data_IF_860295397029
#
_entry.id   IF_860295397029
#
_cell.length_a   1.000
_cell.length_b   1.000
_cell.length_c   1.000
_cell.angle_alpha   90.00
_cell.angle_beta   90.00
_cell.angle_gamma   90.00
#
_symmetry.space_group_name_H-M   'P 1'
#
loop_
_entity.id
_entity.type
_entity.pdbx_description
1 polymer ?
#
# COMPACT_ATOMS: atom_id res chain seq x y z
N UNK A 1 12.15 -34.59 -7.99
CA UNK A 1 12.56 -33.84 -6.93
C UNK A 1 12.58 -32.24 -7.58
N UNK A 2 11.09 -31.65 -7.95
CA UNK A 2 11.75 -30.49 -8.58
C UNK A 2 11.29 -29.11 -7.71
N UNK A 3 11.19 -28.90 -6.52
CA UNK A 3 10.61 -28.03 -5.96
C UNK A 3 11.77 -27.21 -5.28
N UNK A 4 13.17 -27.80 -5.40
CA UNK A 4 14.54 -27.38 -4.57
C UNK A 4 14.62 -25.95 -4.63
N UNK A 5 14.48 -25.56 -6.18
CA UNK A 5 15.17 -24.36 -6.61
C UNK A 5 13.62 -23.20 -5.94
N UNK A 6 12.53 -23.35 -6.22
CA UNK A 6 11.75 -22.14 -5.37
C UNK A 6 11.46 -22.48 -4.53
N UNK A 7 12.05 -23.42 -3.11
CA UNK A 7 11.96 -23.34 -1.69
C UNK A 7 13.12 -22.59 -0.99
N UNK A 8 14.16 -23.17 -1.76
CA UNK A 8 15.83 -21.56 -1.70
C UNK A 8 15.18 -20.56 -1.82
N UNK A 9 14.87 -20.20 -3.19
CA UNK A 9 14.38 -18.67 -3.29
C UNK A 9 13.68 -18.40 -2.50
N UNK A 10 12.65 -18.55 -1.64
CA UNK A 10 11.62 -18.62 -0.99
C UNK A 10 12.33 -17.94 0.65
N UNK A 11 13.16 -18.94 0.73
CA UNK A 11 14.13 -18.80 2.09
C UNK A 11 15.17 -17.59 1.90
N UNK A 12 15.24 -17.24 0.78
CA UNK A 12 16.66 -16.35 -0.01
C UNK A 12 15.70 -14.78 0.31
N UNK A 13 14.47 -14.80 -0.35
CA UNK A 13 13.80 -13.46 -0.49
C UNK A 13 13.10 -13.68 0.97
N UNK A 14 12.94 -14.46 2.04
CA UNK A 14 12.68 -14.28 3.18
C UNK A 14 14.07 -13.63 4.07
N UNK A 15 15.34 -14.45 4.24
CA UNK A 15 16.06 -13.73 4.37
C UNK A 15 16.75 -12.19 3.95
N UNK A 16 16.72 -11.96 2.98
CA UNK A 16 16.70 -10.54 2.23
C UNK A 16 15.14 -10.03 3.16
N UNK A 17 14.52 -10.13 3.30
CA UNK A 17 13.14 -9.74 3.98
C UNK A 17 13.76 -9.03 5.33
N UNK A 18 14.28 -9.81 5.75
CA UNK A 18 14.71 -10.07 7.00
C UNK A 18 15.99 -8.42 7.38
N UNK A 19 16.86 -8.43 6.86
CA UNK A 19 18.06 -8.04 6.49
C UNK A 19 17.38 -6.34 6.40
N UNK A 20 16.39 -6.23 5.19
CA UNK A 20 16.37 -4.92 4.68
C UNK A 20 15.87 -4.21 5.66
N UNK A 21 14.32 -5.49 6.87
CA UNK A 21 13.68 -4.78 7.46
C UNK A 21 14.54 -4.33 8.79
N UNK A 22 15.34 -4.99 9.23
CA UNK A 22 15.76 -4.92 10.29
C UNK A 22 17.49 -3.40 9.89
N UNK A 23 17.66 -3.27 8.68
CA UNK A 23 18.46 -1.92 8.48
C UNK A 23 17.69 -0.78 8.45
N UNK A 24 16.48 -0.80 8.01
CA UNK A 24 15.44 0.36 8.04
C UNK A 24 14.51 0.43 8.58
N UNK A 25 14.39 -0.72 9.61
CA UNK A 25 12.97 -0.54 10.59
C UNK A 25 13.59 -0.35 11.92
N UNK A 26 13.41 0.46 12.97
CA UNK A 26 13.68 0.51 14.01
C UNK A 26 12.52 -0.31 15.14
N UNK A 27 13.10 -2.12 14.93
CA UNK A 27 12.54 -2.92 15.64
C UNK A 27 12.09 -2.50 16.90
N UNK A 28 12.57 -2.03 17.81
CA UNK A 28 13.42 -1.80 19.71
C UNK A 28 12.01 -1.21 20.07
N UNK A 29 11.53 0.09 18.40
CA UNK A 29 10.39 1.14 19.04
C UNK A 29 8.77 0.94 18.53
N UNK A 30 9.03 0.48 17.92
CA UNK A 30 8.09 0.06 16.86
C UNK A 30 6.95 -1.08 17.44
N UNK A 31 5.61 -0.38 16.87
CA UNK A 31 4.10 -1.65 17.39
C UNK A 31 4.38 -3.01 16.52
N UNK A 32 4.65 -4.41 17.47
CA UNK A 32 4.69 -5.44 16.18
C UNK A 32 3.76 -5.40 15.28
N UNK A 33 2.53 -5.12 15.39
CA UNK A 33 1.64 -4.95 14.08
C UNK A 33 2.15 -4.43 12.72
N UNK A 34 2.92 -3.47 13.06
CA UNK A 34 3.13 -2.04 11.99
C UNK A 34 4.75 -3.50 11.25
N UNK A 35 5.72 -3.69 12.23
CA UNK A 35 6.87 -4.47 11.94
C UNK A 35 6.53 -5.74 11.02
N UNK A 36 5.36 -6.53 11.31
CA UNK A 36 4.70 -8.06 10.57
C UNK A 36 4.29 -7.56 9.40
N UNK A 37 3.09 -6.44 8.97
CA UNK A 37 2.53 -5.97 7.95
C UNK A 37 3.61 -5.36 7.12
N UNK A 38 4.72 -4.95 7.55
CA UNK A 38 5.41 -3.89 6.44
C UNK A 38 6.89 -5.62 5.77
N UNK A 39 6.80 -6.82 7.02
CA UNK A 39 7.33 -7.71 6.78
C UNK A 39 6.85 -8.38 5.17
N UNK A 40 5.40 -8.74 6.03
CA UNK A 40 4.18 -9.46 4.83
C UNK A 40 4.19 -8.43 3.19
N UNK A 41 3.75 -7.64 3.20
CA UNK A 41 4.21 -6.59 2.45
C UNK A 41 5.11 -6.52 1.62
N UNK A 42 6.43 -6.46 2.00
CA UNK A 42 7.66 -6.62 1.14
C UNK A 42 8.00 -7.92 0.84
N UNK A 43 7.71 -8.70 1.73
CA UNK A 43 8.12 -10.12 1.28
C UNK A 43 7.40 -10.58 0.23
N UNK A 44 6.10 -10.31 0.02
CA UNK A 44 5.20 -10.79 -1.29
C UNK A 44 5.19 -10.27 -2.27
N UNK A 45 6.09 -8.45 -2.36
CA UNK A 45 6.35 -7.61 -3.93
C UNK A 45 7.73 -8.41 -3.97
N UNK A 46 8.76 -8.94 -3.53
CA UNK A 46 10.24 -9.33 -3.77
C UNK A 46 9.25 -10.69 -4.38
N UNK A 47 8.63 -12.06 -4.02
CA UNK A 47 8.37 -12.99 -3.74
C UNK A 47 7.53 -13.10 -5.64
N UNK A 48 7.00 -12.08 -5.72
CA UNK A 48 6.61 -11.66 -7.45
C UNK A 48 7.21 -11.84 -8.32
N UNK A 49 8.93 -11.42 -7.80
CA UNK A 49 9.57 -11.01 -9.18
C UNK A 49 10.40 -12.63 -9.38
N UNK A 50 9.84 -13.08 -8.61
CA UNK A 50 10.85 -14.94 -8.91
C UNK A 50 9.56 -15.75 -9.30
N UNK A 51 8.24 -15.50 -9.18
CA UNK A 51 6.98 -16.46 -9.66
C UNK A 51 6.53 -16.09 -10.68
N UNK A 52 6.66 -15.02 -11.47
CA UNK A 52 6.03 -14.33 -12.31
C UNK A 52 7.03 -14.94 -13.60
N UNK A 53 8.11 -14.84 -13.44
CA UNK A 53 8.65 -15.86 -14.36
C UNK A 53 8.83 -17.22 -14.72
N UNK A 54 8.49 -17.83 -12.83
CA UNK A 54 8.23 -19.63 -13.28
C UNK A 54 6.96 -19.63 -13.72
N UNK A 55 5.90 -18.77 -13.99
CA UNK A 55 4.36 -18.95 -13.91
C UNK A 55 4.54 -19.13 -15.59
N UNK A 56 5.06 -17.67 -16.13
CA UNK A 56 5.37 -17.61 -17.21
C UNK A 56 6.02 -19.07 -18.40
N UNK A 57 6.82 -19.23 -17.39
CA UNK A 57 7.78 -20.60 -18.02
C UNK A 57 6.51 -21.83 -17.86
N UNK A 58 5.94 -21.90 -17.41
CA UNK A 58 5.15 -22.89 -16.95
C UNK A 58 4.24 -23.13 -17.73
N UNK A 59 3.61 -21.94 -17.86
CA UNK A 59 2.55 -21.64 -19.21
C UNK A 59 2.72 -22.22 -20.09
N UNK A 60 4.20 -21.54 -20.76
CA UNK A 60 4.66 -22.38 -22.04
C UNK A 60 5.15 -23.71 -22.01
N UNK A 61 5.54 -24.52 -21.47
CA UNK A 61 5.15 -25.83 -20.95
C UNK A 61 3.93 -26.45 -21.37
N UNK A 62 3.37 -26.26 -20.49
CA UNK A 62 1.86 -26.37 -20.52
C UNK A 62 1.24 -26.44 -21.65
N UNK A 63 1.33 -25.64 -21.90
CA UNK A 63 0.81 -24.78 -23.97
C UNK A 63 1.53 -25.85 -24.54
N UNK A 64 2.67 -26.57 -24.42
CA UNK A 64 3.05 -27.03 -25.45
C UNK A 64 2.82 -28.67 -25.47
N UNK A 65 2.80 -29.17 -24.21
CA UNK A 65 2.30 -30.44 -23.60
C UNK A 65 0.67 -30.30 -24.34
N UNK A 66 0.08 -29.36 -24.10
CA UNK A 66 -1.74 -29.48 -24.60
C UNK A 66 -1.87 -29.53 -26.13
N UNK A 67 -0.45 -29.03 -26.74
CA UNK A 67 -0.50 -28.86 -28.04
C UNK A 67 -0.33 -29.90 -29.18
N UNK A 68 0.86 -30.58 -28.21
CA UNK A 68 1.10 -32.02 -29.02
C UNK A 68 -0.06 -33.26 -28.19
N UNK A 69 -0.68 -33.25 -27.53
CA UNK A 69 -1.83 -33.71 -26.74
C UNK A 69 -2.99 -33.99 -28.83
N UNK A 70 -3.52 -32.79 -28.62
CA UNK A 70 -4.09 -32.68 -29.80
C UNK A 70 -3.72 -33.21 -31.28
N UNK A 71 -2.52 -32.93 -31.22
CA UNK A 71 -1.64 -33.52 -32.64
C UNK A 71 -1.54 -34.77 -32.84
N UNK A 72 -1.53 -35.82 -31.78
CA UNK A 72 -1.65 -36.86 -31.47
C UNK A 72 -3.37 -37.78 -31.45
N UNK A 73 -4.15 -37.23 -31.46
CA UNK A 73 -5.44 -37.53 -32.37
C UNK A 73 -5.33 -37.89 -33.79
N UNK A 74 -5.34 -39.31 -33.99
CA UNK A 74 -5.33 -39.39 -35.71
C UNK A 74 -6.82 -39.16 -36.09
N UNK A 75 -7.23 -38.21 -36.66
CA UNK A 75 -8.22 -37.69 -37.63
C UNK A 75 -8.65 -39.34 -38.70
N UNK A 76 -9.26 -39.81 -38.50
CA UNK A 76 -9.79 -40.87 -39.42
C UNK A 76 -9.41 -40.31 -41.00
N UNK A 77 -8.98 -41.19 -41.81
CA UNK A 77 -8.92 -40.85 -43.23
C UNK A 77 -10.52 -40.07 -43.99
N UNK A 78 -9.18 -39.28 -45.07
CA UNK A 78 -9.85 -39.76 -45.81
C UNK A 78 -10.52 -37.80 -46.98
N UNK A 79 -10.73 -37.69 -48.16
CA UNK A 79 -9.95 -38.29 -49.07
C UNK A 79 -9.48 -36.55 -50.01
N UNK A 80 -7.95 -37.11 -50.58
CA UNK A 80 -7.93 -36.02 -51.44
C UNK A 80 -7.86 -34.23 -51.71
N UNK A 81 -6.70 -33.71 -52.21
CA UNK A 81 -6.65 -32.86 -53.18
C UNK A 81 -5.62 -33.49 -54.01
N UNK A 82 -5.46 -33.64 -55.64
CA UNK A 82 -4.86 -33.89 -56.45
C UNK A 82 -4.50 -32.03 -56.60
N UNK A 83 -3.34 -32.04 -56.11
CA UNK A 83 -2.36 -31.17 -56.44
C UNK A 83 -1.32 -31.24 -57.71
N UNK A 84 -1.68 -31.36 -58.84
CA UNK A 84 -1.11 -31.42 -60.02
C UNK A 84 0.25 -30.07 -60.19
N UNK A 85 1.30 -30.70 -59.89
CA UNK A 85 2.77 -30.28 -60.96
C UNK A 85 3.04 -30.97 -61.83
N UNK A 86 3.27 -30.59 -62.93
CA UNK A 86 3.90 -31.28 -64.09
C UNK A 86 5.04 -30.63 -63.61
N UNK A 87 5.67 -31.46 -63.85
CA UNK A 87 7.15 -31.19 -64.81
C UNK A 87 8.42 -32.27 -64.75
N UNK A 88 8.87 -31.99 -66.06
CA UNK A 88 9.58 -33.54 -66.78
C UNK A 88 11.23 -33.86 -66.43
N UNK A 89 11.07 -35.05 -66.18
CA UNK A 89 12.33 -35.80 -66.97
C UNK A 89 13.64 -35.47 -66.56
N UNK A 90 14.51 -36.87 -66.35
CA UNK A 90 15.97 -37.06 -66.29
C UNK A 90 17.15 -36.55 -65.69
N UNK A 91 17.73 -36.78 -64.49
CA UNK A 91 18.98 -37.06 -64.23
C UNK A 91 19.62 -37.13 -63.14
N UNK A 92 20.18 -38.05 -62.51
CA UNK A 92 21.07 -38.79 -61.75
C UNK A 92 21.32 -37.73 -60.56
N UNK A 93 21.52 -38.38 -59.18
CA UNK A 93 21.98 -38.09 -57.68
C UNK A 93 21.12 -37.67 -57.11
N UNK A 94 20.56 -38.00 -55.75
CA UNK A 94 20.17 -37.51 -54.70
C UNK A 94 19.86 -38.32 -54.01
N UNK A 95 20.27 -38.82 -52.88
CA UNK A 95 19.68 -39.53 -51.54
C UNK A 95 18.32 -39.31 -51.45
N UNK A 96 17.24 -40.30 -51.46
CA UNK A 96 16.28 -40.27 -51.43
C UNK A 96 15.90 -40.37 -49.50
N UNK A 97 15.87 -38.53 -48.82
CA UNK A 97 15.19 -38.14 -48.07
C UNK A 97 14.37 -38.57 -47.69
N UNK A 98 13.70 -39.96 -46.74
CA UNK A 98 12.26 -40.64 -46.53
C UNK A 98 11.40 -39.45 -45.87
N UNK A 99 10.53 -39.14 -46.30
CA UNK A 99 9.68 -37.89 -45.03
C UNK A 99 9.49 -38.78 -43.85
N UNK A 100 10.05 -39.02 -42.85
CA UNK A 100 10.38 -39.59 -41.40
C UNK A 100 9.44 -38.59 -40.58
N UNK A 101 8.43 -39.46 -40.19
CA UNK A 101 8.28 -39.43 -38.83
C UNK A 101 7.00 -38.88 -38.57
N UNK A 102 6.18 -39.03 -37.89
CA UNK A 102 4.77 -37.76 -36.72
C UNK A 102 5.95 -36.86 -35.92
N UNK A 103 6.58 -36.05 -36.41
CA UNK A 103 7.35 -35.32 -34.80
C UNK A 103 6.34 -34.59 -34.17
N UNK A 104 6.44 -35.48 -32.97
CA UNK A 104 6.03 -35.23 -31.60
C UNK A 104 6.95 -33.97 -31.23
N UNK A 105 6.58 -32.86 -31.37
CA UNK A 105 7.29 -31.73 -30.78
C UNK A 105 8.13 -32.07 -29.29
N UNK A 106 8.83 -32.37 -28.84
CA UNK A 106 10.06 -32.41 -27.26
C UNK A 106 9.68 -31.29 -26.66
N UNK A 107 8.75 -31.26 -25.57
CA UNK A 107 8.20 -30.21 -24.71
C UNK A 107 9.75 -30.56 -24.14
N UNK A 108 10.32 -29.53 -23.78
CA UNK A 108 11.66 -29.00 -22.83
C UNK A 108 11.00 -28.46 -21.14
N UNK A 109 11.27 -29.59 -20.45
CA UNK A 109 10.54 -29.31 -18.90
C UNK A 109 11.51 -27.96 -18.50
N UNK A 110 10.90 -27.06 -17.81
CA UNK A 110 11.55 -26.04 -17.12
C UNK A 110 12.42 -25.93 -15.80
N UNK A 111 13.79 -25.88 -16.13
CA UNK A 111 14.54 -26.69 -14.40
C UNK A 111 13.67 -26.46 -13.38
N UNK A 112 12.82 -25.38 -12.90
CA UNK A 112 12.33 -24.83 -11.98
C UNK A 112 10.49 -25.46 -11.76
N UNK A 113 10.40 -26.59 -12.24
CA UNK A 113 9.01 -27.42 -12.42
C UNK A 113 8.69 -27.50 -11.38
N UNK A 114 7.18 -27.17 -11.23
CA UNK A 114 6.54 -27.20 -9.91
C UNK A 114 5.27 -27.28 -10.15
N UNK A 115 4.51 -28.21 -9.40
CA UNK A 115 3.37 -28.87 -10.17
C UNK A 115 1.59 -27.42 -9.83
N UNK A 116 1.16 -27.30 -11.03
CA UNK A 116 0.18 -26.37 -11.16
C UNK A 116 -0.30 -25.89 -9.71
N UNK A 117 -1.04 -27.01 -9.10
CA UNK A 117 -1.05 -26.96 -7.58
C UNK A 117 -0.72 -26.33 -6.63
N UNK A 118 0.88 -26.01 -6.48
CA UNK A 118 1.55 -25.01 -5.64
C UNK A 118 1.32 -23.49 -6.04
N UNK A 119 1.77 -23.57 -7.54
CA UNK A 119 1.73 -22.39 -7.73
C UNK A 119 0.05 -21.62 -7.92
N UNK A 120 -0.82 -22.30 -7.69
CA UNK A 120 -2.04 -22.21 -7.64
C UNK A 120 -2.41 -21.93 -6.33
N UNK A 121 -1.94 -22.00 -5.24
CA UNK A 121 -1.94 -22.37 -4.26
C UNK A 121 -1.31 -20.43 -3.62
N UNK A 122 0.41 -20.70 -4.04
CA UNK A 122 1.11 -19.48 -3.78
C UNK A 122 0.54 -18.63 -4.53
N UNK A 123 -0.10 -18.18 -5.48
CA UNK A 123 -0.65 -16.81 -6.12
C UNK A 123 -1.94 -16.63 -5.00
N UNK A 124 -2.74 -17.47 -4.99
CA UNK A 124 -4.16 -17.15 -3.76
C UNK A 124 -3.72 -16.87 -2.07
N UNK A 125 -2.53 -17.41 -2.02
CA UNK A 125 -1.56 -17.06 -0.66
C UNK A 125 -1.64 -15.35 -0.67
N UNK A 126 -0.58 -14.86 -1.93
CA UNK A 126 -0.70 -13.90 -2.08
C UNK A 126 -1.10 -12.92 -2.55
N UNK A 127 -2.49 -13.05 -3.02
CA UNK A 127 -3.99 -12.69 -3.35
C UNK A 127 -4.30 -12.04 -2.24
N UNK A 128 -4.44 -13.06 -1.56
CA UNK A 128 -5.67 -12.78 -0.71
C UNK A 128 -4.74 -11.59 0.45
N UNK A 129 -3.70 -12.41 0.92
CA UNK A 129 -2.60 -11.29 1.95
C UNK A 129 -2.87 -10.10 1.27
N UNK A 130 -2.24 -9.82 0.03
CA UNK A 130 -2.57 -8.51 -0.38
C UNK A 130 -3.95 -7.54 -0.20
N UNK A 131 -4.74 -8.43 -0.54
CA UNK A 131 -6.14 -7.90 -0.18
C UNK A 131 -6.78 -7.43 0.94
N UNK A 132 -6.09 -8.21 2.08
CA UNK A 132 -6.53 -8.14 3.52
C UNK A 132 -5.51 -6.89 4.38
N UNK A 133 -4.01 -6.48 3.61
CA UNK A 133 -3.15 -6.23 3.68
C UNK A 133 -3.85 -4.59 3.23
N UNK A 134 -4.00 -4.33 2.49
CA UNK A 134 -4.67 -3.23 1.59
C UNK A 134 -6.27 -2.76 2.23
N UNK A 135 -6.90 -3.55 2.36
CA UNK A 135 -8.56 -2.93 2.64
C UNK A 135 -8.41 -2.78 4.15
N UNK A 136 -7.85 -3.82 5.01
CA UNK A 136 -7.68 -3.81 6.32
C UNK A 136 -6.67 -3.46 7.27
N UNK A 137 -6.03 -4.01 6.78
CA UNK A 137 -4.50 -3.75 7.97
C UNK A 137 -3.95 -2.65 8.01
N UNK A 138 -3.41 -1.60 6.52
CA UNK A 138 -3.20 -0.44 6.37
C UNK A 138 -3.81 0.73 6.99
N UNK A 139 -5.37 0.32 6.52
CA UNK A 139 -6.44 1.89 7.16
C UNK A 139 -6.55 1.87 8.19
N UNK A 140 -6.51 0.58 8.78
CA UNK A 140 -6.64 0.26 10.32
C UNK A 140 -5.39 1.21 11.29
N UNK A 141 -3.92 0.55 10.58
CA UNK A 141 -3.03 1.54 11.53
C UNK A 141 -2.58 2.69 10.95
N UNK A 142 -3.35 3.18 9.84
CA UNK A 142 -3.48 4.98 9.65
C UNK A 142 -4.70 5.61 11.02
N UNK A 143 -5.52 5.11 11.04
CA UNK A 143 -6.13 5.46 12.04
C UNK A 143 -6.35 5.59 13.35
N UNK A 144 -5.63 4.16 13.96
CA UNK A 144 -4.60 3.54 14.89
C UNK A 144 -3.57 4.69 15.41
N UNK A 145 -2.90 5.25 14.72
CA UNK A 145 -1.43 5.55 14.65
C UNK A 145 -2.06 7.25 14.90
N UNK A 146 -3.07 7.70 14.25
CA UNK A 146 -4.09 9.17 14.39
C UNK A 146 -5.00 8.93 15.79
N UNK A 147 -5.01 7.98 16.34
CA UNK A 147 -5.89 7.95 17.39
C UNK A 147 -5.16 8.10 18.85
N UNK A 148 -5.96 9.31 19.65
CA UNK A 148 -5.69 9.91 21.02
C UNK A 148 -6.04 9.37 22.00
N UNK A 149 -6.53 8.09 21.93
CA UNK A 149 -7.00 7.27 23.03
C UNK A 149 -5.37 7.06 23.68
N UNK A 150 -5.67 6.82 25.20
CA UNK A 150 -5.15 6.42 26.48
C UNK A 150 -4.31 5.01 26.08
N UNK A 151 -5.26 4.20 25.75
CA UNK A 151 -5.36 2.42 25.80
C UNK A 151 -5.44 2.41 24.36
N UNK A 152 -4.60 0.97 24.19
CA UNK A 152 -4.31 0.47 23.17
C UNK A 152 -5.58 -0.30 22.63
N UNK A 153 -6.53 -0.68 23.54
CA UNK A 153 -8.35 -1.25 22.83
C UNK A 153 -8.60 -0.17 22.79
N UNK A 154 -8.60 1.17 23.37
CA UNK A 154 -9.10 2.54 22.36
C UNK A 154 -9.19 2.94 21.36
N UNK A 155 -7.89 2.90 20.89
CA UNK A 155 -7.23 3.71 19.70
C UNK A 155 -7.38 2.49 18.65
N UNK A 156 -7.70 0.80 18.86
CA UNK A 156 -8.48 0.11 18.04
C UNK A 156 -9.87 0.08 17.78
N UNK A 157 -10.36 0.83 19.01
CA UNK A 157 -12.34 0.70 18.51
C UNK A 157 -12.03 1.72 17.94
N UNK A 158 -11.47 2.70 18.09
CA UNK A 158 -11.55 4.05 17.50
C UNK A 158 -11.41 4.46 16.17
N UNK A 159 -10.15 3.10 15.55
CA UNK A 159 -9.85 2.97 14.68
C UNK A 159 -10.88 2.35 13.72
N UNK A 160 -10.84 1.38 14.19
CA UNK A 160 -12.29 0.33 13.59
C UNK A 160 -13.41 1.04 13.34
N UNK A 161 -14.04 1.77 14.14
CA UNK A 161 -15.10 3.14 14.62
C UNK A 161 -15.07 3.93 12.86
N UNK A 162 -13.93 4.71 12.63
CA UNK A 162 -14.07 5.95 11.75
C UNK A 162 -13.75 4.90 10.44
N UNK A 163 -12.75 3.81 10.22
CA UNK A 163 -12.56 2.88 8.92
C UNK A 163 -14.57 2.61 8.73
N UNK A 164 -15.48 1.60 9.87
CA UNK A 164 -16.30 1.63 9.69
C UNK A 164 -17.41 2.24 8.58
N UNK A 165 -17.47 3.72 9.68
CA UNK A 165 -18.11 4.82 8.89
C UNK A 165 -17.24 5.10 7.45
N UNK A 166 -16.38 5.04 7.37
CA UNK A 166 -15.77 5.56 6.05
C UNK A 166 -16.11 4.22 4.72
N UNK A 167 -15.77 3.10 4.91
CA UNK A 167 -16.12 1.68 4.13
C UNK A 167 -18.45 1.52 4.10
N UNK A 168 -18.54 2.05 5.54
CA UNK A 168 -19.83 2.17 5.31
C UNK A 168 -20.64 2.86 4.89
N UNK A 169 -19.92 3.69 4.71
CA UNK A 169 -20.69 5.02 3.32
C UNK A 169 -20.20 4.73 1.37
N UNK A 170 -18.96 4.24 1.56
CA UNK A 170 -18.67 3.39 0.50
C UNK A 170 -19.91 2.46 0.07
N UNK A 171 -20.12 1.34 1.25
CA UNK A 171 -21.25 0.47 0.94
C UNK A 171 -22.63 0.76 0.56
N UNK A 172 -22.88 2.17 1.32
CA UNK A 172 -24.14 2.54 0.84
C UNK A 172 -24.48 2.86 -0.52
N UNK A 173 -23.29 3.62 -1.26
CA UNK A 173 -23.64 4.30 -2.17
C UNK A 173 -22.85 2.83 -3.71
N UNK A 174 -22.76 2.07 -3.03
CA UNK A 174 -22.45 0.74 -3.57
C UNK A 174 -23.39 -0.11 -3.43
N UNK A 175 -24.33 -0.28 -2.65
CA UNK A 175 -25.81 -0.88 -2.52
C UNK A 175 -26.83 -0.26 -3.38
N UNK A 176 -26.96 1.26 -3.57
CA UNK A 176 -27.44 2.10 -4.06
C UNK A 176 -27.62 1.50 -5.66
N UNK A 177 -26.01 1.53 -6.23
CA UNK A 177 -26.10 1.34 -7.34
C UNK A 177 -26.37 -0.31 -8.04
N UNK A 178 -26.42 -1.35 -6.93
CA UNK A 178 -26.60 -2.49 -6.97
C UNK A 178 -28.38 -2.98 -7.09
N UNK A 179 -28.93 -1.88 -5.94
CA UNK A 179 -30.90 -1.99 -6.17
C UNK A 179 -31.08 -1.38 -7.81
N UNK A 180 -30.01 0.04 -8.25
CA UNK A 180 -30.49 0.34 -9.22
C UNK A 180 -30.45 -0.78 -10.65
N UNK A 181 -29.31 -1.50 -10.43
CA UNK A 181 -29.24 -2.72 -11.42
C UNK A 181 -29.57 -4.07 -11.49
N UNK A 182 -30.61 -4.21 -10.11
CA UNK A 182 -31.57 -5.20 -10.09
C UNK A 182 -32.64 -4.65 -10.69
N UNK A 183 -33.25 -3.49 -10.65
CA UNK A 183 -34.22 -2.61 -11.10
C UNK A 183 -34.16 -2.73 -12.32
N UNK A 184 -33.32 -2.83 -13.18
CA UNK A 184 -32.91 -3.08 -14.46
C UNK A 184 -33.21 -4.61 -15.09
N UNK A 185 -33.27 -5.42 -13.70
CA UNK A 185 -33.50 -7.07 -14.41
C UNK A 185 -31.76 -7.67 -14.18
N UNK A 186 -30.81 -7.00 -13.46
CA UNK A 186 -29.92 -8.08 -13.41
C UNK A 186 -29.83 -8.58 -12.51
N UNK A 187 -29.95 -10.33 -12.35
CA UNK A 187 -30.24 -11.14 -11.48
C UNK A 187 -28.56 -10.98 -10.42
N UNK A 188 -28.71 -10.70 -9.52
CA UNK A 188 -28.21 -10.53 -8.05
C UNK A 188 -27.70 -12.23 -7.57
N UNK A 189 -26.81 -12.45 -8.52
CA UNK A 189 -26.32 -13.58 -7.36
C UNK A 189 -25.07 -13.39 -6.62
N UNK A 190 -25.02 -14.29 -5.25
CA UNK A 190 -23.83 -14.24 -4.42
C UNK A 190 -22.21 -14.40 -5.27
N UNK A 191 -22.54 -15.12 -6.22
CA UNK A 191 -21.65 -15.82 -7.29
C UNK A 191 -21.00 -14.35 -7.86
N UNK A 192 -22.17 -13.65 -8.63
CA UNK A 192 -22.03 -12.65 -9.79
C UNK A 192 -21.31 -11.31 -8.58
N UNK A 193 -21.93 -11.26 -7.59
CA UNK A 193 -21.50 -9.79 -6.59
C UNK A 193 -19.71 -10.31 -6.04
N UNK A 194 -19.79 -11.83 -5.76
CA UNK A 194 -18.26 -12.00 -5.76
C UNK A 194 -17.46 -11.56 -6.86
N UNK A 195 -17.36 -11.71 -7.42
CA UNK A 195 -16.85 -11.67 -9.07
C UNK A 195 -16.78 -9.97 -9.67
N UNK A 196 -17.67 -9.06 -8.88
CA UNK A 196 -18.09 -8.00 -9.23
C UNK A 196 -17.09 -7.23 -7.99
N UNK A 197 -17.19 -7.44 -6.68
CA UNK A 197 -16.64 -7.26 -6.00
C UNK A 197 -14.89 -7.36 -6.14
N UNK A 198 -14.43 -8.25 -6.80
CA UNK A 198 -13.35 -8.47 -7.13
C UNK A 198 -12.59 -7.86 -8.13
N UNK A 199 -13.54 -7.92 -9.22
CA UNK A 199 -12.95 -6.90 -10.44
C UNK A 199 -12.86 -5.69 -9.99
N UNK A 200 -14.20 -5.08 -9.59
CA UNK A 200 -14.05 -3.65 -8.55
C UNK A 200 -12.55 -2.86 -8.07
N UNK A 201 -12.36 -4.18 -7.00
CA UNK A 201 -11.04 -3.87 -6.80
C UNK A 201 -9.98 -4.05 -7.45
N UNK A 202 -9.82 -4.63 -8.41
CA UNK A 202 -8.86 -4.56 -9.48
C UNK A 202 -8.89 -3.65 -10.39
N UNK A 203 -10.05 -3.07 -10.57
CA UNK A 203 -9.90 -1.91 -12.14
C UNK A 203 -9.52 -0.57 -10.50
N UNK A 204 -9.96 -0.93 -9.46
CA UNK A 204 -9.48 0.70 -7.86
C UNK A 204 -7.86 0.37 -8.40
N UNK A 205 -7.25 -0.52 -7.91
CA UNK A 205 -5.28 -0.92 -7.81
C UNK A 205 -4.69 -0.50 -9.77
N UNK A 206 -5.55 -0.62 -10.58
CA UNK A 206 -5.54 -0.09 -12.32
C UNK A 206 -5.55 0.90 -12.17
N UNK A 207 -6.50 1.59 -11.71
CA UNK A 207 -6.52 3.33 -11.85
C UNK A 207 -5.63 3.76 -11.48
N UNK A 208 -5.46 3.27 -10.12
CA UNK A 208 -3.90 4.22 -9.14
C UNK A 208 -2.90 3.86 -10.11
N UNK A 209 -3.08 2.34 -10.64
CA UNK A 209 -1.03 2.01 -11.31
C UNK A 209 -1.11 3.10 -12.12
N UNK A 210 -2.06 3.28 -13.12
CA UNK A 210 -1.96 4.16 -14.02
C UNK A 210 -2.17 5.44 -14.12
N UNK A 211 -2.43 6.38 -13.00
CA UNK A 211 -2.28 7.61 -12.81
C UNK A 211 -0.45 8.02 -11.95
N UNK A 212 -0.44 6.51 -11.03
CA UNK A 212 0.71 6.81 -10.40
C UNK A 212 1.73 6.75 -11.33
N UNK A 213 1.73 5.78 -12.24
CA UNK A 213 2.61 5.18 -12.64
C UNK A 213 3.63 6.46 -14.13
N UNK A 214 2.47 7.28 -14.67
CA UNK A 214 2.60 8.47 -15.65
C UNK A 214 3.21 9.42 -14.96
N UNK A 215 3.48 9.65 -13.83
CA UNK A 215 3.77 10.84 -13.25
C UNK A 215 5.27 9.90 -12.45
N UNK A 216 5.47 8.45 -12.36
CA UNK A 216 6.66 8.17 -11.71
C UNK A 216 7.72 7.96 -12.82
N UNK A 217 7.28 7.73 -13.78
CA UNK A 217 7.75 7.34 -15.33
C UNK A 217 8.55 8.62 -15.35
N UNK A 218 8.27 9.99 -15.37
CA UNK A 218 8.56 11.04 -16.32
C UNK A 218 9.51 11.50 -15.11
N UNK A 219 8.87 12.16 -14.08
CA UNK A 219 9.26 12.35 -12.72
C UNK A 219 10.85 12.02 -12.13
N UNK A 220 10.82 10.64 -11.78
CA UNK A 220 11.73 10.04 -11.64
C UNK A 220 12.70 10.40 -11.98
N UNK A 221 13.32 9.77 -13.26
CA UNK A 221 14.70 10.10 -13.96
C UNK A 221 15.11 11.46 -14.74
N UNK A 222 13.85 12.71 -14.23
CA UNK A 222 14.53 13.99 -14.91
C UNK A 222 14.43 14.30 -13.25
N UNK A 223 14.18 13.79 -11.91
CA UNK A 223 15.07 14.32 -10.49
C UNK A 223 15.86 13.78 -10.48
N UNK A 224 16.45 12.64 -10.88
CA UNK A 224 17.66 12.04 -10.71
C UNK A 224 18.94 12.89 -11.43
N UNK A 225 18.23 13.16 -13.09
CA UNK A 225 19.39 13.81 -13.93
C UNK A 225 19.25 15.31 -12.95
N UNK A 226 18.31 16.35 -12.73
CA UNK A 226 18.61 17.49 -11.89
C UNK A 226 19.68 17.43 -11.24
N UNK A 227 19.38 16.02 -9.84
CA UNK A 227 19.88 16.13 -8.40
C UNK A 227 21.22 15.74 -8.93
N UNK A 228 22.11 15.88 -10.66
CA UNK A 228 22.72 15.30 -10.80
C UNK A 228 23.73 16.49 -10.95
N UNK A 229 23.15 17.50 -11.22
CA UNK A 229 23.26 19.12 -11.80
C UNK A 229 24.19 19.91 -10.43
N UNK A 230 24.68 20.53 -10.31
CA UNK A 230 25.48 21.20 -9.00
C UNK A 230 24.82 22.41 -8.89
N UNK A 231 24.70 23.08 -9.88
CA UNK A 231 24.06 24.58 -10.10
C UNK A 231 22.44 24.49 -9.53
N UNK A 232 21.72 23.86 -10.24
CA UNK A 232 20.46 23.82 -9.74
C UNK A 232 20.51 23.27 -8.66
N UNK A 233 20.69 21.79 -8.19
CA UNK A 233 21.09 21.15 -7.13
C UNK A 233 21.11 22.24 -5.85
N UNK A 234 21.92 23.69 -5.60
CA UNK A 234 22.68 24.68 -5.02
C UNK A 234 21.13 25.14 -4.79
N UNK A 235 20.62 25.70 -6.31
CA UNK A 235 19.81 26.67 -6.13
C UNK A 235 18.23 25.58 -5.25
N UNK A 236 17.73 24.29 -5.55
CA UNK A 236 16.82 23.97 -5.40
C UNK A 236 16.80 23.87 -3.20
N UNK A 237 18.36 23.61 -3.30
CA UNK A 237 18.16 23.22 -1.89
C UNK A 237 18.26 25.03 -1.02
N UNK A 238 18.62 25.88 -1.19
CA UNK A 238 18.50 27.26 -0.71
C UNK A 238 17.03 27.50 -0.70
N UNK A 239 16.21 27.62 -2.06
CA UNK A 239 14.96 27.52 -1.86
C UNK A 239 14.12 26.69 -0.95
N UNK A 240 14.70 25.24 -0.73
CA UNK A 240 14.03 24.23 0.11
C UNK A 240 14.60 24.57 2.00
N UNK A 241 15.65 24.88 1.96
CA UNK A 241 15.92 25.66 3.60
C UNK A 241 15.03 27.07 3.75
N UNK A 242 14.48 27.66 2.78
CA UNK A 242 13.86 28.70 3.55
C UNK A 242 12.44 27.97 3.55
N UNK A 243 12.13 27.36 2.65
CA UNK A 243 10.46 26.59 2.81
C UNK A 243 10.79 25.75 4.31
N UNK A 244 11.72 24.76 4.37
CA UNK A 244 11.88 24.02 5.86
C UNK A 244 11.74 24.79 7.05
N UNK A 245 12.50 26.10 6.85
CA UNK A 245 12.57 26.92 8.00
C UNK A 245 11.44 27.66 8.25
N UNK A 246 10.52 28.20 6.97
CA UNK A 246 9.09 28.73 7.39
C UNK A 246 8.30 27.81 7.71
N UNK A 247 8.33 26.58 7.64
CA UNK A 247 7.78 25.46 7.86
C UNK A 247 7.88 24.79 9.45
N UNK A 248 9.21 25.04 9.54
CA UNK A 248 9.94 24.86 11.13
C UNK A 248 9.06 26.03 11.80
N UNK A 249 9.14 27.54 11.84
CA UNK A 249 8.39 28.19 12.37
C UNK A 249 7.26 28.12 12.54
N UNK A 250 6.35 27.76 11.31
CA UNK A 250 4.83 27.71 11.61
C UNK A 250 4.56 26.51 12.57
N UNK A 251 5.35 25.36 12.44
CA UNK A 251 5.38 23.93 13.36
C UNK A 251 5.57 24.28 15.06
N UNK A 252 6.38 25.44 15.42
CA UNK A 252 6.95 25.70 16.92
C UNK A 252 5.83 26.58 17.09
N UNK A 253 5.07 27.20 16.05
CA UNK A 253 4.29 28.21 17.13
C UNK A 253 2.80 27.62 16.81
N UNK A 254 2.01 26.83 16.06
CA UNK A 254 1.53 25.65 16.23
C UNK A 254 1.56 25.17 17.38
N UNK A 255 3.18 24.52 17.99
CA UNK A 255 3.25 23.86 19.29
C UNK A 255 3.37 24.67 20.65
N UNK A 256 3.78 25.95 20.69
CA UNK A 256 3.45 26.88 21.63
C UNK A 256 1.43 26.94 21.81
N UNK A 257 1.07 27.36 20.91
CA UNK A 257 -0.59 27.27 20.98
C UNK A 257 -0.80 26.00 21.35
N UNK A 258 -0.89 25.06 21.12
CA UNK A 258 -1.53 23.99 21.47
C UNK A 258 -0.99 23.59 22.96
N UNK A 259 0.38 23.73 23.56
CA UNK A 259 0.80 23.69 24.77
C UNK A 259 0.10 24.36 25.58
N UNK A 260 -0.09 26.17 25.35
CA UNK A 260 -0.87 26.90 25.86
C UNK A 260 -2.29 26.18 26.16
N UNK A 261 -3.18 25.84 25.51
CA UNK A 261 -4.86 25.25 25.10
C UNK A 261 -4.40 23.78 26.08
N UNK A 262 -3.56 23.07 25.96
CA UNK A 262 -3.09 21.94 27.16
C UNK A 262 -2.86 22.20 28.46
N UNK A 263 -2.19 23.37 28.81
CA UNK A 263 -1.73 24.05 30.42
C UNK A 263 -3.36 24.99 30.71
N UNK A 264 -4.08 25.33 29.92
CA UNK A 264 -5.09 25.91 30.31
C UNK A 264 -6.49 24.93 30.61
N UNK A 265 -6.59 23.79 29.71
CA UNK A 265 -7.13 22.73 30.39
C UNK A 265 -6.90 21.83 31.43
N UNK A 266 -5.64 21.44 31.56
CA UNK A 266 -4.82 21.07 32.89
C UNK A 266 -5.37 22.24 33.97
N UNK A 267 -5.10 23.19 34.07
CA UNK A 267 -5.31 24.32 35.05
C UNK A 267 -6.93 24.31 35.07
N UNK A 268 -7.89 24.21 34.17
CA UNK A 268 -9.42 24.11 34.28
C UNK A 268 -9.67 22.94 35.51
N UNK A 269 -8.94 22.18 35.03
CA UNK A 269 -9.26 20.66 36.22
C UNK A 269 -8.95 20.57 37.62
N UNK A 270 -10.10 21.18 38.20
CA UNK A 270 -9.94 20.98 39.64
C UNK A 270 -9.08 19.70 40.28
N UNK A 271 -8.40 20.12 41.33
CA UNK A 271 -7.45 18.75 42.04
C UNK A 271 -7.76 17.58 42.17
N UNK A 272 -9.15 17.53 42.46
CA UNK A 272 -10.03 16.08 42.88
C UNK A 272 -10.90 15.33 41.43
N UNK A 273 -10.32 16.34 40.52
CA UNK A 273 -10.60 15.46 38.60
C UNK A 273 -10.46 14.08 38.47
N UNK A 274 -10.82 13.01 37.89
CA UNK A 274 -9.92 11.59 37.49
C UNK A 274 -9.33 11.88 36.33
N UNK A 275 -9.97 13.11 35.45
CA UNK A 275 -8.69 13.54 33.99
C UNK A 275 -7.55 14.35 33.86
N UNK A 276 -7.48 14.47 35.61
CA UNK A 276 -6.08 15.44 35.64
C UNK A 276 -4.93 14.98 35.21
N UNK A 277 -4.55 13.34 35.54
CA UNK A 277 -3.72 12.62 35.25
C UNK A 277 -3.62 12.73 33.80
N UNK A 278 -4.90 12.32 33.15
CA UNK A 278 -4.76 12.64 31.53
C UNK A 278 -3.82 13.82 31.30
N UNK A 279 -4.14 14.84 31.80
CA UNK A 279 -4.09 15.97 31.67
C UNK A 279 -2.36 16.13 31.58
N UNK A 280 -1.64 15.63 32.56
CA UNK A 280 -0.44 15.46 32.94
C UNK A 280 0.41 14.70 31.78
N UNK A 281 -0.09 13.35 31.61
CA UNK A 281 0.60 12.88 30.75
C UNK A 281 0.84 13.22 29.50
N UNK A 282 -0.46 14.14 28.72
CA UNK A 282 -0.29 14.98 27.70
C UNK A 282 0.80 16.46 27.73
N UNK A 283 0.47 16.47 28.96
CA UNK A 283 1.96 17.67 29.45
C UNK A 283 2.90 17.10 29.42
N UNK A 284 3.28 16.03 29.78
CA UNK A 284 4.79 15.40 29.63
C UNK A 284 5.15 15.07 28.55
N UNK A 285 4.25 14.86 26.95
CA UNK A 285 4.80 14.94 25.78
C UNK A 285 5.91 15.61 25.26
N UNK A 286 5.08 16.76 25.51
CA UNK A 286 5.87 18.31 25.22
C UNK A 286 7.63 18.21 25.58
N UNK A 287 8.33 18.70 24.59
CA UNK A 287 9.53 18.91 24.90
C UNK A 287 9.89 19.41 26.03
N UNK A 288 11.00 19.45 26.68
CA UNK A 288 11.21 19.89 27.98
C UNK A 288 11.81 21.27 28.08
N UNK A 289 12.50 21.78 26.69
CA UNK A 289 13.17 23.03 26.20
C UNK A 289 12.19 24.00 26.03
N UNK A 290 10.91 23.71 25.53
CA UNK A 290 9.48 24.62 25.87
C UNK A 290 8.65 24.61 26.71
N UNK A 291 8.37 23.47 27.67
CA UNK A 291 8.01 23.50 28.84
C UNK A 291 8.44 24.64 29.86
N UNK A 292 10.05 24.63 30.25
CA UNK A 292 11.04 25.91 30.53
C UNK A 292 10.73 27.41 29.59
N UNK A 293 10.94 27.28 28.71
CA UNK A 293 10.90 28.58 28.29
C UNK A 293 9.46 29.44 28.14
N UNK A 294 8.36 28.70 28.56
CA UNK A 294 6.99 28.88 28.26
C UNK A 294 6.19 29.27 29.80
N UNK A 295 7.24 28.46 30.93
CA UNK A 295 7.32 28.70 32.48
C UNK A 295 8.06 29.86 32.58
N UNK A 296 9.19 30.00 32.50
CA UNK A 296 10.04 31.16 32.51
C UNK A 296 9.24 32.09 31.42
N UNK A 297 8.93 32.35 30.60
CA UNK A 297 7.90 33.70 30.27
C UNK A 297 6.62 33.89 30.90
N UNK A 298 6.02 32.78 31.42
CA UNK A 298 4.47 32.78 32.04
C UNK A 298 5.20 33.88 33.62
N UNK A 299 6.66 33.26 34.20
CA UNK A 299 6.58 33.71 35.92
C UNK A 299 7.45 35.31 35.46
N UNK A 300 8.06 35.27 34.08
CA UNK A 300 8.18 36.94 33.71
C UNK A 300 6.79 37.99 33.34
N UNK A 301 6.07 37.27 33.23
CA UNK A 301 5.17 37.78 32.66
C UNK A 301 3.92 38.36 34.35
N UNK A 302 3.96 37.15 34.70
CA UNK A 302 3.65 37.58 36.57
C UNK A 302 4.18 38.50 36.91
N UNK A 303 5.54 38.28 36.90
CA UNK A 303 6.59 39.65 37.59
C UNK A 303 5.66 40.89 37.09
N UNK A 304 6.13 40.98 35.67
CA UNK A 304 5.33 42.29 34.93
C UNK A 304 3.74 42.93 35.37
N UNK A 305 2.56 41.72 35.30
CA UNK A 305 1.72 41.80 36.03
C UNK A 305 1.46 42.52 37.11
N UNK A 306 2.59 42.49 38.28
CA UNK A 306 2.74 42.46 40.01
C UNK A 306 2.43 44.02 39.50
N UNK A 307 2.84 45.07 38.41
CA UNK A 307 2.58 46.27 38.05
C UNK A 307 0.83 46.64 37.44
N UNK A 308 0.35 46.09 37.64
CA UNK A 308 -1.34 46.25 36.60
C UNK A 308 -2.17 45.00 36.55
N UNK A 309 -3.14 44.97 37.10
CA UNK A 309 -4.29 44.25 37.35
C UNK A 309 -5.33 44.92 35.87
N UNK A 310 -5.62 43.96 35.36
CA UNK A 310 -7.26 43.39 34.69
C UNK A 310 -7.60 42.24 33.97
N UNK A 311 -8.26 41.69 34.76
CA UNK A 311 -8.95 40.50 33.84
C UNK A 311 -10.33 40.52 33.38
N UNK A 312 -10.47 40.08 31.72
CA UNK A 312 -11.53 39.93 31.26
C UNK A 312 -11.03 39.06 29.47
N UNK A 313 -10.87 38.14 29.47
CA UNK A 313 -10.98 37.10 27.99
C UNK A 313 -10.68 35.99 28.52
N UNK A 314 -12.10 35.08 28.69
CA UNK A 314 -11.52 33.60 28.92
C UNK A 314 -13.10 32.83 28.30
N UNK A 315 -13.74 33.63 27.23
CA UNK A 315 -15.38 33.39 27.79
C UNK A 315 -15.72 32.71 25.58
N UNK A 316 -14.34 32.90 25.16
CA UNK A 316 -15.01 32.92 23.50
C UNK A 316 -14.04 32.00 23.06
N UNK A 317 -13.33 31.16 23.04
CA UNK A 317 -12.26 30.19 22.80
C UNK A 317 -12.87 28.72 22.61
N UNK A 318 -13.99 28.08 23.09
CA UNK A 318 -14.46 27.12 22.69
C UNK A 318 -15.54 26.86 21.95
N UNK A 319 -15.77 27.45 20.72
CA UNK A 319 -16.26 27.32 19.69
C UNK A 319 -15.78 26.78 18.10
N UNK A 320 -14.47 27.16 18.36
CA UNK A 320 -13.62 27.53 17.32
C UNK A 320 -12.69 25.97 16.65
N UNK A 321 -12.66 25.42 18.01
CA UNK A 321 -11.89 24.11 18.27
C UNK A 321 -12.38 22.99 17.64
N UNK A 322 -13.42 22.30 17.71
CA UNK A 322 -14.18 21.15 17.04
C UNK A 322 -14.25 21.53 15.64
N UNK A 323 -14.54 22.61 14.96
CA UNK A 323 -14.45 22.80 13.34
C UNK A 323 -13.33 22.69 12.81
N UNK A 324 -12.18 23.05 13.61
CA UNK A 324 -10.62 23.02 13.10
C UNK A 324 -9.99 21.71 13.04
N UNK A 325 -10.56 21.32 14.25
CA UNK A 325 -10.21 20.06 14.30
C UNK A 325 -10.36 18.74 13.33
N UNK A 326 -12.00 18.89 12.78
CA UNK A 326 -12.75 18.13 12.45
C UNK A 326 -11.76 18.87 10.57
N UNK A 327 -12.08 19.73 10.76
CA UNK A 327 -11.14 20.11 8.72
C UNK A 327 -9.29 19.52 8.74
N UNK A 328 -9.03 19.50 10.04
CA UNK A 328 -7.28 19.02 10.05
C UNK A 328 -7.54 17.69 9.91
N UNK A 329 -8.33 16.79 10.38
CA UNK A 329 -8.59 15.86 10.06
C UNK A 329 -9.02 14.92 8.54
N UNK A 330 -10.04 15.70 8.07
CA UNK A 330 -10.23 15.30 6.70
C UNK A 330 -9.52 15.84 5.97
N UNK A 331 -8.56 16.85 5.77
CA UNK A 331 -7.23 17.13 5.18
C UNK A 331 -5.85 16.41 5.07
N UNK A 332 -5.81 15.71 6.06
CA UNK A 332 -4.75 14.84 6.28
C UNK A 332 -5.14 12.98 5.47
N UNK A 333 -6.65 12.68 5.93
CA UNK A 333 -7.15 11.78 5.53
C UNK A 333 -7.13 11.35 3.95
N UNK A 334 -7.14 12.86 3.34
CA UNK A 334 -7.30 12.85 1.84
C UNK A 334 -5.91 12.97 1.01
N UNK A 335 -5.06 13.70 1.49
CA UNK A 335 -3.51 13.90 1.03
C UNK A 335 -2.66 12.55 0.99
N UNK A 336 -2.71 11.98 2.28
CA UNK A 336 -2.70 10.18 2.56
C UNK A 336 -3.61 9.29 1.37
N UNK A 337 -4.29 9.36 1.13
CA UNK A 337 -5.39 8.03 0.41
C UNK A 337 -4.44 8.71 -1.31
N UNK A 338 -3.59 9.67 -1.47
CA UNK A 338 -3.44 9.67 -2.37
C UNK A 338 -2.15 9.04 -3.04
N UNK A 339 -1.73 8.64 -1.69
CA UNK A 339 0.25 7.91 -1.57
C UNK A 339 0.02 6.67 -1.05
N UNK A 340 -1.03 5.67 -1.09
CA UNK A 340 -1.62 4.38 -1.23
C UNK A 340 -2.06 3.67 -2.42
#
# INVERSE_FOLDING_TARGET
MAAGPLVLELFLVFGLTLVLLHKYGNWRKQHLIVTVSTFVGWYFSFIIIFILPLDVSLTFYNKCQHENENHSIPHPLSPTVAGVVTQTNEDTNGSIVSPTANVGVACEVPGSYVADHVLLSLWRVVYWSAQLLTWIVLPLMQTYSQAGDFTALGKLRTAAYNNAIYYGSYLLIFGLLLMYAAAKGVSLNAANLKVLLVTASNTWGLFLLVLLLGYGLVEVPRQIWQTGSKGYRLNKTYFDIEKMSADKNDAEETLKDVYRDALEAHNALRDSHPFRSHGEIILAKFPPELRVMLDESAARRARISTGTMSATDAANVTISSEKYLVSRFFKTSWCLLIVV
#
